data_IF_389654035372
#
_entry.id   IF_389654035372
#
_cell.length_a   1.000
_cell.length_b   1.000
_cell.length_c   1.000
_cell.angle_alpha   90.00
_cell.angle_beta   90.00
_cell.angle_gamma   90.00
#
_symmetry.space_group_name_H-M   'P 1'
#
loop_
_entity.id
_entity.type
_entity.pdbx_description
1 polymer ?
#
# COMPACT_ATOMS: atom_id res chain seq x y z
N UNK A 1 -11.87 12.51 -20.17
CA UNK A 1 -11.31 13.08 -19.37
C UNK A 1 -11.20 14.83 -19.57
N UNK A 2 -11.68 15.62 -18.90
CA UNK A 2 -11.67 16.99 -19.04
C UNK A 2 -9.65 17.90 -19.20
N UNK A 3 -9.32 18.74 -19.69
CA UNK A 3 -7.86 19.16 -19.30
C UNK A 3 -7.61 19.87 -17.97
N UNK A 4 -8.47 19.66 -17.32
CA UNK A 4 -8.55 19.91 -16.00
C UNK A 4 -8.27 18.78 -14.95
N UNK A 5 -9.37 17.50 -15.58
CA UNK A 5 -9.06 16.52 -14.51
C UNK A 5 -8.00 15.71 -14.53
N UNK A 6 -7.01 16.21 -15.87
CA UNK A 6 -5.86 15.42 -15.75
C UNK A 6 -4.69 16.18 -14.96
N UNK A 7 -4.78 17.66 -14.75
CA UNK A 7 -3.67 18.62 -14.21
C UNK A 7 -4.67 18.15 -12.42
N UNK A 8 -5.74 17.90 -11.90
CA UNK A 8 -6.30 17.83 -10.61
C UNK A 8 -5.42 16.65 -10.83
N UNK A 9 -5.56 15.30 -11.19
CA UNK A 9 -4.92 13.99 -11.07
C UNK A 9 -3.62 14.38 -10.78
N UNK A 10 -2.96 14.80 -11.53
CA UNK A 10 -1.12 14.95 -11.65
C UNK A 10 -0.74 16.20 -10.52
N UNK A 11 -2.14 16.91 -9.67
CA UNK A 11 -1.36 17.80 -8.45
C UNK A 11 -1.83 16.70 -7.77
N UNK A 12 -2.81 15.43 -7.31
CA UNK A 12 -3.19 15.18 -6.38
C UNK A 12 -2.02 13.74 -6.00
N UNK A 13 -1.49 13.35 -7.29
CA UNK A 13 -0.18 12.75 -7.43
C UNK A 13 0.61 13.18 -7.17
N UNK A 14 0.90 14.15 -6.85
CA UNK A 14 2.82 15.18 -6.23
C UNK A 14 3.22 14.36 -4.93
N UNK A 15 2.30 14.26 -4.06
CA UNK A 15 2.58 13.87 -2.54
C UNK A 15 3.16 12.33 -2.69
N UNK A 16 2.76 11.58 -3.76
CA UNK A 16 3.27 10.04 -3.82
C UNK A 16 4.26 10.28 -4.25
N UNK A 17 4.65 11.11 -5.56
CA UNK A 17 6.04 10.99 -6.07
C UNK A 17 7.10 11.66 -5.25
N UNK A 18 6.62 12.68 -4.10
CA UNK A 18 7.46 12.73 -3.50
C UNK A 18 8.12 11.48 -2.19
N UNK A 19 6.93 11.16 -1.29
CA UNK A 19 7.10 9.70 -0.79
C UNK A 19 7.69 9.05 -1.51
N UNK A 20 8.31 8.74 -2.20
CA UNK A 20 8.32 7.42 -2.96
C UNK A 20 9.81 8.20 -3.46
N UNK A 21 10.15 9.02 -3.88
CA UNK A 21 11.31 9.97 -4.30
C UNK A 21 12.80 9.08 -3.23
N UNK A 22 13.82 8.43 -3.98
CA UNK A 22 14.88 8.05 -2.97
C UNK A 22 14.93 6.83 -3.02
N UNK A 23 13.22 6.21 -2.39
CA UNK A 23 13.26 4.49 -2.26
C UNK A 23 13.63 3.71 -2.84
N UNK A 24 14.14 2.69 -2.28
CA UNK A 24 14.47 1.43 -2.78
C UNK A 24 13.47 0.53 -3.21
N UNK A 25 13.18 -0.05 -4.22
CA UNK A 25 11.81 -0.99 -5.01
C UNK A 25 12.70 -2.03 -5.19
N UNK A 26 12.48 -3.16 -5.13
CA UNK A 26 12.28 -3.96 -5.99
C UNK A 26 11.05 -4.80 -6.49
N UNK A 27 11.45 -4.96 -7.85
CA UNK A 27 10.45 -5.82 -8.85
C UNK A 27 11.01 -6.95 -9.32
N UNK A 28 10.10 -7.59 -9.01
CA UNK A 28 9.70 -9.00 -9.47
C UNK A 28 8.88 -8.90 -10.43
N UNK A 29 9.67 -9.63 -11.62
CA UNK A 29 8.86 -10.17 -13.11
C UNK A 29 8.80 -11.26 -12.67
N UNK A 30 7.28 -12.05 -12.29
CA UNK A 30 6.98 -13.76 -12.08
C UNK A 30 7.60 -13.85 -14.21
N UNK A 31 7.60 -15.82 -13.83
CA UNK A 31 7.77 -16.45 -15.36
C UNK A 31 6.13 -15.94 -16.00
N UNK A 32 6.51 -15.52 -17.63
CA UNK A 32 5.55 -15.09 -17.98
C UNK A 32 5.48 -13.71 -19.03
N UNK A 33 5.86 -12.76 -17.78
CA UNK A 33 5.64 -11.31 -17.88
C UNK A 33 6.71 -10.94 -19.15
N UNK A 34 7.71 -11.22 -19.58
CA UNK A 34 8.68 -10.54 -21.01
C UNK A 34 7.40 -11.23 -22.02
N UNK A 35 6.76 -12.02 -21.92
CA UNK A 35 6.02 -12.58 -23.32
C UNK A 35 4.98 -12.07 -23.22
N UNK A 36 4.14 -11.28 -22.47
CA UNK A 36 3.00 -10.79 -22.53
C UNK A 36 3.28 -9.18 -23.59
N UNK A 37 1.86 -9.24 -24.51
CA UNK A 37 2.03 -7.60 -24.94
C UNK A 37 2.26 -6.77 -24.55
N UNK A 38 1.57 -6.73 -23.00
CA UNK A 38 1.96 -5.62 -22.16
C UNK A 38 3.02 -5.03 -21.97
N UNK A 39 3.85 -6.07 -22.00
CA UNK A 39 5.51 -5.82 -21.71
C UNK A 39 6.20 -4.92 -21.92
N UNK A 40 5.65 -4.30 -22.61
CA UNK A 40 6.50 -2.72 -23.11
C UNK A 40 6.13 -1.66 -22.54
N UNK A 41 4.77 -1.47 -21.99
CA UNK A 41 3.61 -0.47 -21.25
C UNK A 41 4.35 -0.57 -19.40
N UNK A 42 4.58 -2.42 -19.17
CA UNK A 42 5.83 -2.16 -18.03
C UNK A 42 6.74 -1.69 -17.51
N UNK A 43 7.48 -1.94 -19.36
CA UNK A 43 8.79 -1.14 -18.88
C UNK A 43 8.89 0.51 -18.83
N UNK A 44 7.51 0.52 -19.59
CA UNK A 44 7.39 2.02 -19.57
C UNK A 44 7.33 2.81 -18.16
N UNK A 45 6.34 2.33 -17.60
CA UNK A 45 6.14 2.07 -16.04
C UNK A 45 7.45 2.35 -14.96
N UNK A 46 8.39 1.40 -15.45
CA UNK A 46 9.34 1.06 -14.38
C UNK A 46 10.49 2.13 -14.96
N UNK A 47 10.12 2.32 -16.33
CA UNK A 47 11.53 3.59 -16.14
C UNK A 47 10.85 5.15 -15.89
N UNK A 48 9.69 5.47 -15.95
CA UNK A 48 8.89 6.43 -15.10
C UNK A 48 8.92 6.37 -13.90
N UNK A 49 8.89 5.36 -12.88
CA UNK A 49 9.51 5.32 -11.89
C UNK A 49 10.95 5.30 -11.16
N UNK A 50 11.62 4.82 -12.21
CA UNK A 50 13.32 5.32 -11.67
C UNK A 50 13.32 6.58 -12.26
N UNK A 51 12.36 7.62 -13.25
CA UNK A 51 12.54 8.90 -13.67
C UNK A 51 12.36 10.12 -12.60
N UNK A 52 11.12 9.68 -12.05
CA UNK A 52 10.54 10.24 -10.28
C UNK A 52 11.43 9.86 -9.38
N UNK A 53 12.70 9.08 -9.34
CA UNK A 53 13.70 9.39 -8.83
C UNK A 53 13.80 7.69 -7.42
N UNK A 54 12.75 7.04 -8.16
CA UNK A 54 13.12 5.51 -7.31
C UNK A 54 14.26 4.95 -7.76
N UNK A 55 14.74 4.13 -6.86
CA UNK A 55 16.06 3.08 -6.84
C UNK A 55 15.63 1.88 -7.07
N UNK A 56 15.83 1.31 -8.33
CA UNK A 56 15.18 -0.11 -9.28
C UNK A 56 16.04 -0.92 -9.31
N UNK A 57 15.43 -2.06 -8.01
CA UNK A 57 15.97 -3.62 -8.26
C UNK A 57 15.10 -4.52 -9.05
N UNK A 58 15.11 -5.12 -10.51
CA UNK A 58 14.65 -5.95 -11.16
C UNK A 58 14.75 -7.47 -11.25
N UNK A 59 14.11 -8.29 -10.25
CA UNK A 59 14.47 -9.78 -10.57
C UNK A 59 13.83 -10.40 -11.53
N UNK A 60 13.82 -11.02 -12.44
CA UNK A 60 13.40 -11.48 -13.25
C UNK A 60 13.41 -13.14 -13.72
N UNK A 61 12.26 -13.50 -13.62
CA UNK A 61 11.61 -14.84 -13.62
C UNK A 61 11.15 -15.68 -15.26
N UNK A 62 12.69 -16.55 -15.31
CA UNK A 62 12.09 -16.94 -16.79
C UNK A 62 10.74 -18.00 -16.94
N UNK A 63 11.03 -19.34 -15.81
CA UNK A 63 9.81 -20.36 -15.41
C UNK A 63 10.30 -20.15 -13.80
N UNK A 64 8.76 -21.10 -13.54
CA UNK A 64 8.39 -21.39 -12.03
C UNK A 64 9.32 -22.19 -12.15
N UNK A 65 10.65 -22.59 -11.29
CA UNK A 65 11.19 -23.89 -10.99
C UNK A 65 10.63 -24.83 -9.89
N UNK A 66 9.63 -24.25 -9.16
CA UNK A 66 9.09 -25.04 -8.18
C UNK A 66 10.19 -25.43 -6.85
N UNK A 67 11.12 -25.29 -6.82
CA UNK A 67 11.86 -25.89 -5.97
C UNK A 67 12.27 -27.47 -6.28
N UNK A 68 12.07 -27.77 -7.65
CA UNK A 68 12.10 -29.07 -8.39
C UNK A 68 13.65 -29.50 -8.68
N UNK A 69 14.13 -30.95 -8.37
CA UNK A 69 15.31 -31.26 -8.79
C UNK A 69 15.60 -30.81 -9.97
N UNK A 70 16.92 -30.19 -10.24
CA UNK A 70 17.72 -30.10 -11.66
C UNK A 70 18.53 -30.85 -12.31
N UNK A 71 18.27 -31.04 -12.89
CA UNK A 71 19.53 -32.36 -13.75
C UNK A 71 20.64 -31.56 -14.24
N UNK A 72 21.38 -31.62 -14.16
CA UNK A 72 23.22 -30.82 -14.14
C UNK A 72 23.34 -31.16 -15.32
N UNK A 73 22.81 -31.85 -16.38
CA UNK A 73 22.84 -31.61 -18.42
C UNK A 73 21.39 -30.54 -18.53
N UNK A 74 20.60 -30.26 -17.33
CA UNK A 74 19.18 -29.84 -18.30
C UNK A 74 19.94 -27.92 -17.68
N UNK A 75 20.77 -28.06 -17.20
CA UNK A 75 21.55 -26.75 -16.33
C UNK A 75 21.89 -25.55 -17.80
N UNK A 76 22.43 -26.36 -18.68
CA UNK A 76 22.69 -25.51 -19.81
C UNK A 76 22.19 -24.80 -20.45
N UNK A 77 20.55 -25.36 -21.02
CA UNK A 77 19.57 -25.23 -21.38
C UNK A 77 18.38 -24.09 -20.66
N UNK A 78 18.52 -24.07 -18.97
CA UNK A 78 18.02 -22.63 -18.70
C UNK A 78 18.56 -21.85 -18.56
N UNK A 79 19.79 -21.77 -18.28
CA UNK A 79 21.09 -20.97 -18.46
C UNK A 79 20.70 -19.94 -19.90
N UNK A 80 20.22 -20.70 -20.84
CA UNK A 80 20.75 -19.89 -21.82
C UNK A 80 18.71 -19.10 -22.18
N UNK A 81 18.09 -19.57 -21.56
CA UNK A 81 16.59 -19.23 -21.29
C UNK A 81 16.78 -18.10 -20.70
N UNK A 82 17.42 -17.96 -19.55
CA UNK A 82 17.25 -17.11 -18.45
C UNK A 82 18.62 -15.60 -19.23
N UNK A 83 19.50 -16.43 -19.91
CA UNK A 83 20.06 -15.14 -20.64
C UNK A 83 19.68 -14.41 -21.66
N UNK A 84 18.74 -15.12 -22.68
CA UNK A 84 18.20 -14.31 -23.67
C UNK A 84 17.18 -13.74 -23.33
N UNK A 85 16.34 -14.11 -21.86
CA UNK A 85 15.39 -13.19 -21.57
C UNK A 85 15.94 -12.11 -20.77
N UNK A 86 17.06 -11.70 -19.89
CA UNK A 86 17.58 -10.90 -19.81
C UNK A 86 17.88 -10.02 -20.71
N UNK A 87 18.97 -10.17 -21.85
CA UNK A 87 18.95 -9.65 -23.20
C UNK A 87 17.71 -8.98 -23.82
N UNK A 88 16.58 -10.06 -23.49
CA UNK A 88 14.99 -9.09 -23.96
C UNK A 88 15.01 -7.88 -23.31
N UNK A 89 15.00 -7.83 -22.15
CA UNK A 89 14.64 -6.55 -20.60
C UNK A 89 15.70 -5.71 -21.26
N UNK A 90 17.01 -5.86 -21.35
CA UNK A 90 18.09 -4.77 -21.72
C UNK A 90 17.88 -4.44 -22.96
N UNK A 91 17.23 -5.15 -24.06
CA UNK A 91 16.60 -4.66 -24.62
C UNK A 91 15.86 -3.62 -25.17
N UNK A 92 14.84 -4.00 -24.19
CA UNK A 92 13.74 -2.76 -23.90
C UNK A 92 13.84 -1.49 -23.46
N UNK A 93 14.96 -1.71 -22.35
CA UNK A 93 15.22 -0.28 -21.81
C UNK A 93 16.18 0.54 -22.69
N UNK A 94 16.79 -0.19 -23.61
CA UNK A 94 17.75 0.34 -24.78
C UNK A 94 17.13 1.06 -25.67
N UNK A 95 15.96 0.79 -26.29
CA UNK A 95 15.49 1.38 -27.31
C UNK A 95 14.82 2.66 -27.15
N UNK A 96 15.17 3.36 -26.45
CA UNK A 96 15.15 4.65 -26.38
C UNK A 96 13.36 5.47 -26.65
N UNK A 97 12.31 4.76 -25.89
CA UNK A 97 11.30 3.97 -26.37
C UNK A 97 10.43 5.28 -27.25
N UNK A 98 10.04 5.32 -28.62
CA UNK A 98 9.51 6.29 -29.27
C UNK A 98 8.69 6.60 -28.23
N UNK A 99 7.96 8.04 -29.01
CA UNK A 99 6.57 8.01 -27.95
C UNK A 99 6.74 7.81 -26.13
N UNK A 100 7.38 7.45 -25.63
CA UNK A 100 7.17 7.39 -24.08
C UNK A 100 7.57 9.45 -23.80
N UNK A 101 6.95 9.49 -22.57
CA UNK A 101 7.13 11.01 -21.65
C UNK A 101 8.69 10.54 -21.40
N UNK A 102 9.58 10.02 -21.73
CA UNK A 102 11.37 9.21 -21.24
C UNK A 102 11.83 9.46 -22.80
N UNK A 103 11.47 10.24 -23.61
CA UNK A 103 12.02 10.54 -24.94
C UNK A 103 13.05 11.48 -24.33
N UNK A 104 14.51 11.51 -24.34
CA UNK A 104 16.04 11.81 -23.66
C UNK A 104 16.73 11.47 -22.62
N UNK A 105 15.53 10.23 -21.95
CA UNK A 105 15.93 9.66 -20.66
C UNK A 105 17.05 8.74 -20.78
N UNK A 106 18.34 8.87 -20.79
CA UNK A 106 19.24 7.95 -20.43
C UNK A 106 18.98 6.99 -20.13
N UNK A 107 18.39 5.77 -20.01
CA UNK A 107 18.24 4.90 -18.86
C UNK A 107 19.36 4.12 -18.97
N UNK A 108 19.94 3.62 -17.74
CA UNK A 108 20.92 2.59 -17.69
C UNK A 108 20.74 1.38 -16.82
N UNK A 109 20.90 0.24 -17.38
CA UNK A 109 20.60 -1.05 -16.82
C UNK A 109 22.13 -2.03 -16.65
N UNK A 110 22.27 -2.14 -15.07
CA UNK A 110 23.82 -2.76 -15.26
C UNK A 110 22.80 -4.44 -14.34
N UNK A 111 23.56 -5.55 -15.31
CA UNK A 111 23.04 -7.01 -14.94
C UNK A 111 24.83 -7.24 -14.49
N UNK A 112 24.55 -8.76 -14.16
CA UNK A 112 26.34 -8.88 -13.29
C UNK A 112 26.06 -9.99 -12.16
N UNK A 113 26.86 -10.45 -11.88
CA UNK A 113 27.65 -11.15 -10.15
C UNK A 113 26.97 -11.14 -9.51
N UNK A 114 25.89 -10.20 -8.94
CA UNK A 114 25.06 -9.95 -7.64
C UNK A 114 24.98 -10.98 -7.07
N UNK A 115 24.75 -12.57 -7.00
CA UNK A 115 24.11 -13.19 -6.20
C UNK A 115 25.26 -14.24 -5.84
N UNK A 116 25.57 -14.58 -4.86
CA UNK A 116 26.29 -15.74 -4.26
C UNK A 116 25.61 -16.70 -3.94
N UNK A 117 25.40 -17.94 -4.72
CA UNK A 117 24.42 -19.12 -4.23
C UNK A 117 25.68 -20.35 -3.65
N UNK A 118 24.92 -21.31 -2.88
CA UNK A 118 25.40 -22.65 -3.45
C UNK A 118 23.91 -23.92 -3.25
N UNK A 119 24.77 -24.73 -3.77
CA UNK A 119 23.90 -25.88 -3.79
C UNK A 119 22.70 -26.21 -2.49
N UNK A 120 21.50 -26.25 -3.21
CA UNK A 120 20.91 -26.93 -2.46
C UNK A 120 20.61 -28.31 -1.72
N UNK A 121 21.28 -28.99 -2.47
CA UNK A 121 21.84 -30.67 -1.89
C UNK A 121 21.34 -31.37 -1.98
N UNK A 122 21.06 -32.04 -0.86
CA UNK A 122 20.00 -33.33 -0.70
C UNK A 122 19.25 -32.47 0.28
N UNK A 123 17.76 -32.66 0.07
CA UNK A 123 16.84 -32.31 0.72
C UNK A 123 15.87 -33.61 1.02
N UNK A 124 15.27 -34.03 1.87
CA UNK A 124 14.66 -35.44 2.65
C UNK A 124 15.00 -36.29 1.58
N UNK A 125 16.40 -36.82 1.18
CA UNK A 125 16.87 -37.71 0.65
C UNK A 125 16.50 -37.52 -0.93
N UNK A 126 16.22 -36.46 -1.55
CA UNK A 126 16.23 -36.30 -2.95
C UNK A 126 17.64 -35.08 -3.27
N UNK A 127 18.24 -35.21 -4.29
CA UNK A 127 19.35 -34.52 -4.90
C UNK A 127 18.61 -33.65 -5.72
N UNK A 128 18.95 -32.81 -5.07
CA UNK A 128 18.76 -31.34 -6.26
C UNK A 128 19.14 -30.96 -7.47
N UNK A 129 20.66 -31.23 -7.44
CA UNK A 129 21.38 -31.34 -8.09
C UNK A 129 22.06 -29.50 -8.89
N UNK A 130 21.97 -29.40 -10.10
CA UNK A 130 21.56 -27.69 -10.17
C UNK A 130 20.80 -27.03 -9.58
N UNK A 131 19.90 -27.24 -8.52
CA UNK A 131 19.29 -26.07 -7.93
C UNK A 131 20.29 -25.51 -7.01
N UNK A 132 20.32 -24.35 -6.64
CA UNK A 132 20.86 -23.24 -5.36
C UNK A 132 19.92 -22.85 -4.73
N UNK A 133 20.55 -22.56 -3.76
CA UNK A 133 20.00 -21.42 -3.01
C UNK A 133 20.68 -19.95 -2.55
N UNK A 134 20.00 -18.92 -2.23
CA UNK A 134 20.59 -17.57 -2.02
C UNK A 134 21.46 -17.75 -0.89
N UNK A 135 23.08 -17.51 -1.01
CA UNK A 135 23.72 -17.67 0.02
C UNK A 135 24.13 -16.12 0.35
N UNK A 136 24.59 -14.94 -0.38
CA UNK A 136 24.54 -14.08 -0.20
C UNK A 136 24.35 -12.86 -1.33
N UNK A 137 24.01 -11.65 -1.36
CA UNK A 137 23.61 -10.50 -2.10
C UNK A 137 24.75 -9.66 -2.26
N UNK A 138 25.42 -9.06 -3.08
CA UNK A 138 25.94 -7.86 -3.25
C UNK A 138 25.39 -6.58 -3.06
N UNK A 139 25.14 -6.53 -2.22
CA UNK A 139 24.52 -5.11 -1.43
C UNK A 139 25.71 -4.44 -1.86
N UNK A 140 26.78 -3.91 -1.70
CA UNK A 140 27.79 -2.96 -2.11
C UNK A 140 27.78 -2.34 -3.50
N UNK A 141 27.93 -3.93 -4.48
CA UNK A 141 27.69 -3.57 -5.54
C UNK A 141 26.53 -2.96 -6.37
N UNK A 142 25.30 -3.35 -5.51
CA UNK A 142 23.70 -3.44 -5.85
C UNK A 142 23.67 -1.46 -5.62
N UNK A 143 23.91 -0.98 -4.47
CA UNK A 143 23.84 0.15 -3.94
C UNK A 143 24.77 1.27 -5.14
N UNK A 144 25.78 0.45 -5.38
CA UNK A 144 27.04 1.67 -6.57
C UNK A 144 26.10 1.79 -7.40
N UNK A 145 25.58 0.61 -7.66
CA UNK A 145 24.63 0.72 -9.63
C UNK A 145 23.11 1.91 -9.35
N UNK A 146 22.87 1.66 -8.24
CA UNK A 146 21.89 2.59 -7.47
C UNK A 146 22.32 3.57 -7.68
N UNK A 147 23.43 4.14 -6.91
CA UNK A 147 23.49 5.48 -6.63
C UNK A 147 23.98 6.28 -7.89
N UNK A 148 24.53 5.05 -9.32
CA UNK A 148 25.08 5.98 -10.61
C UNK A 148 24.13 6.13 -11.18
N UNK A 149 22.87 5.88 -10.61
CA UNK A 149 20.94 5.96 -11.43
C UNK A 149 20.64 4.99 -12.20
N UNK A 150 21.27 3.95 -12.43
CA UNK A 150 20.97 2.82 -13.11
C UNK A 150 20.14 1.46 -12.43
N UNK A 151 19.48 1.19 -13.38
CA UNK A 151 18.46 0.26 -12.88
C UNK A 151 18.93 -1.58 -12.43
N UNK A 152 19.27 -1.99 -11.50
CA UNK A 152 19.89 -3.66 -11.57
C UNK A 152 19.00 -3.97 -11.66
N UNK A 153 19.58 -5.46 -12.90
CA UNK A 153 18.56 -6.25 -13.17
C UNK A 153 19.09 -7.94 -12.96
N UNK A 154 18.71 -8.40 -11.87
CA UNK A 154 18.99 -9.40 -11.42
C UNK A 154 18.22 -11.00 -12.03
N UNK A 155 18.96 -11.62 -12.56
CA UNK A 155 18.36 -12.66 -13.32
C UNK A 155 18.49 -14.28 -12.13
N UNK A 156 17.60 -15.12 -12.17
CA UNK A 156 17.53 -16.33 -10.87
C UNK A 156 18.32 -17.22 -11.16
N UNK A 157 19.47 -16.98 -10.89
CA UNK A 157 20.74 -17.77 -11.13
C UNK A 157 22.10 -17.11 -10.29
N UNK A 158 22.90 -18.02 -9.61
CA UNK A 158 23.80 -17.43 -8.55
C UNK A 158 24.68 -18.17 -8.73
N UNK A 159 26.45 -17.77 -8.59
CA UNK A 159 27.63 -18.40 -8.44
C UNK A 159 28.12 -18.86 -7.29
N UNK A 160 28.55 -19.93 -6.90
CA UNK A 160 29.67 -20.42 -6.00
C UNK A 160 30.89 -19.83 -6.05
N UNK A 161 31.87 -19.38 -4.91
CA UNK A 161 33.35 -18.92 -5.19
C UNK A 161 34.30 -19.94 -6.03
N UNK A 162 33.41 -21.30 -6.07
CA UNK A 162 34.15 -22.09 -7.08
C UNK A 162 33.81 -21.93 -8.27
N UNK A 163 32.90 -21.38 -8.62
CA UNK A 163 33.29 -21.01 -10.10
C UNK A 163 31.41 -21.96 -10.56
N UNK A 164 30.89 -22.44 -10.01
CA UNK A 164 29.60 -23.40 -10.19
C UNK A 164 28.19 -22.46 -10.44
N UNK A 165 27.67 -22.84 -11.31
CA UNK A 165 26.09 -21.65 -11.79
C UNK A 165 25.01 -22.65 -10.89
N UNK A 166 24.34 -22.14 -10.74
CA UNK A 166 23.07 -22.38 -9.61
C UNK A 166 21.69 -21.75 -10.53
N UNK A 167 20.87 -22.38 -10.70
CA UNK A 167 19.39 -21.92 -11.22
C UNK A 167 18.65 -21.67 -9.25
N UNK A 168 18.35 -20.71 -9.10
CA UNK A 168 17.74 -20.21 -7.89
C UNK A 168 16.18 -19.93 -8.00
N UNK A 169 15.44 -20.25 -6.68
CA UNK A 169 14.16 -19.77 -6.76
C UNK A 169 13.66 -18.46 -6.92
N UNK A 170 13.29 -17.87 -7.52
CA UNK A 170 13.07 -16.38 -8.09
C UNK A 170 12.54 -15.71 -7.09
N UNK A 171 11.24 -16.16 -6.27
CA UNK A 171 10.64 -16.09 -4.86
C UNK A 171 11.41 -15.84 -3.71
N UNK A 172 12.73 -16.55 -3.45
CA UNK A 172 13.40 -16.67 -2.47
C UNK A 172 14.34 -15.46 -3.05
N UNK A 173 14.69 -15.20 -3.58
CA UNK A 173 15.93 -14.63 -4.44
C UNK A 173 15.11 -13.04 -4.54
N UNK A 174 14.12 -12.47 -4.49
CA UNK A 174 12.91 -11.65 -4.77
C UNK A 174 13.05 -11.34 -2.75
N UNK A 175 13.24 -12.09 -2.02
CA UNK A 175 13.05 -11.94 -0.51
C UNK A 175 14.40 -11.41 0.12
N UNK A 176 15.90 -12.27 -0.49
CA UNK A 176 16.28 -12.33 0.13
C UNK A 176 17.21 -10.61 -0.42
N UNK A 177 16.92 -10.47 -1.84
CA UNK A 177 17.43 -8.89 -2.08
C UNK A 177 17.02 -7.90 -1.41
N UNK A 178 15.83 -8.22 -1.48
CA UNK A 178 14.64 -6.77 -0.57
C UNK A 178 15.08 -6.86 0.60
N UNK A 179 15.34 -7.95 1.41
CA UNK A 179 15.85 -7.69 2.78
C UNK A 179 16.56 -7.12 2.95
N UNK A 180 18.16 -7.72 1.90
CA UNK A 180 19.78 -7.29 2.27
C UNK A 180 19.89 -5.58 2.00
N UNK A 181 18.66 -5.27 1.19
CA UNK A 181 18.72 -3.81 0.60
C UNK A 181 18.02 -3.08 1.18
N UNK A 182 17.17 -3.38 2.64
CA UNK A 182 16.18 -2.99 3.34
C UNK A 182 15.24 -2.02 2.55
N UNK A 183 14.80 -2.52 1.78
CA UNK A 183 14.43 -2.31 0.53
C UNK A 183 12.62 -1.73 0.93
N UNK A 184 12.55 -0.59 0.99
CA UNK A 184 10.89 0.15 1.71
C UNK A 184 9.33 -0.30 0.80
N UNK A 185 10.02 -1.28 -0.57
CA UNK A 185 9.32 -1.52 -1.08
C UNK A 185 9.24 -2.88 -1.95
N UNK A 186 8.45 -4.44 -1.81
CA UNK A 186 8.69 -5.27 -3.12
C UNK A 186 7.50 -5.07 -3.93
N UNK A 187 7.85 -5.24 -4.96
CA UNK A 187 6.15 -5.41 -6.48
C UNK A 187 6.62 -6.82 -7.02
N UNK A 188 5.75 -7.44 -6.92
CA UNK A 188 5.51 -8.57 -7.19
C UNK A 188 4.56 -8.37 -8.51
N UNK A 189 4.66 -8.37 -9.40
CA UNK A 189 4.33 -8.22 -10.78
C UNK A 189 4.06 -10.02 -11.46
N UNK A 190 2.67 -10.27 -11.15
CA UNK A 190 2.90 -11.80 -11.89
C UNK A 190 1.27 -11.85 -12.93
N UNK A 191 0.73 -12.99 -13.32
CA UNK A 191 -0.58 -12.86 -14.15
C UNK A 191 -1.64 -12.84 -13.45
N UNK A 192 -1.69 -12.97 -12.43
CA UNK A 192 -2.82 -12.47 -10.97
C UNK A 192 -3.09 -10.82 -11.11
N UNK A 193 -4.01 -10.57 -10.96
CA UNK A 193 -4.77 -9.65 -10.52
C UNK A 193 -4.28 -9.18 -9.00
N UNK A 194 -4.31 -9.73 -8.18
CA UNK A 194 -4.28 -9.51 -6.86
C UNK A 194 -4.81 -10.88 -5.69
N UNK A 195 -5.10 -10.34 -4.80
CA UNK A 195 -5.52 -11.78 -4.00
C UNK A 195 -7.33 -11.25 -4.13
N UNK A 196 -7.89 -12.43 -4.54
CA UNK A 196 -9.60 -12.18 -4.82
C UNK A 196 -10.27 -12.61 -3.10
N UNK A 197 -11.49 -11.67 -2.58
CA UNK A 197 -12.25 -11.96 -2.07
C UNK A 197 -13.27 -13.38 -3.03
N UNK A 198 -14.15 -13.86 -1.43
CA UNK A 198 -14.60 -15.44 -1.96
C UNK A 198 -15.82 -14.53 -2.64
N UNK A 199 -16.56 -13.48 -3.00
CA UNK A 199 -17.31 -12.42 -3.65
C UNK A 199 -16.46 -11.95 -5.14
N UNK A 200 -15.43 -12.71 -5.51
CA UNK A 200 -14.94 -12.13 -6.50
C UNK A 200 -14.25 -11.02 -6.21
N UNK A 201 -14.39 -9.95 -5.36
CA UNK A 201 -13.85 -8.66 -5.73
C UNK A 201 -12.23 -8.76 -5.08
N UNK A 202 -11.65 -8.08 -5.91
CA UNK A 202 -10.48 -7.59 -5.30
C UNK A 202 -10.09 -7.12 -4.21
N UNK A 203 -9.51 -7.78 -3.49
CA UNK A 203 -8.82 -6.83 -1.91
C UNK A 203 -7.75 -6.16 -2.15
N UNK A 204 -7.80 -4.54 -1.88
CA UNK A 204 -6.60 -3.86 -2.10
C UNK A 204 -5.70 -4.13 -1.33
N UNK A 205 -6.27 -4.41 0.02
CA UNK A 205 -5.32 -4.41 1.23
C UNK A 205 -5.74 -5.65 2.20
N UNK A 206 -4.54 -6.12 2.98
CA UNK A 206 -4.58 -6.70 3.71
C UNK A 206 -3.10 -6.69 4.79
N UNK A 207 -3.70 -7.34 5.71
CA UNK A 207 -2.84 -7.45 6.99
C UNK A 207 -1.90 -8.77 6.51
N UNK A 208 -0.55 -9.04 7.04
CA UNK A 208 0.40 -10.32 7.00
C UNK A 208 -0.54 -11.20 7.82
N UNK A 209 -1.47 -11.27 8.82
CA UNK A 209 -2.00 -12.02 9.35
C UNK A 209 -3.25 -12.77 8.53
N UNK A 210 -4.35 -11.50 7.74
CA UNK A 210 -5.18 -12.06 6.99
C UNK A 210 -4.34 -12.61 5.80
N UNK A 211 -3.39 -12.02 5.17
CA UNK A 211 -2.70 -12.76 3.91
C UNK A 211 -2.42 -14.21 4.34
N UNK A 212 -1.79 -14.30 5.63
CA UNK A 212 -1.86 -15.99 4.92
C UNK A 212 -3.09 -17.00 4.96
N UNK A 213 -4.17 -16.27 5.99
CA UNK A 213 -5.04 -17.26 5.45
C UNK A 213 -5.80 -17.39 4.29
N UNK A 214 -5.41 -16.27 3.34
CA UNK A 214 -5.59 -16.62 2.18
C UNK A 214 -4.93 -17.44 0.89
N UNK A 215 -3.54 -17.45 1.61
CA UNK A 215 -2.67 -17.83 1.17
C UNK A 215 -2.67 -19.78 0.95
N UNK A 216 -3.70 -20.30 2.40
CA UNK A 216 -3.56 -21.52 1.96
C UNK A 216 -4.51 -22.05 1.40
N UNK A 217 -5.73 -21.13 0.82
CA UNK A 217 -6.92 -21.38 -0.44
C UNK A 217 -6.64 -21.13 -1.57
N UNK A 218 -5.78 -20.00 -1.72
CA UNK A 218 -5.44 -19.87 -2.94
C UNK A 218 -4.66 -20.96 -4.00
N UNK A 219 -4.95 -21.18 -5.08
CA UNK A 219 -4.29 -21.47 -6.18
C UNK A 219 -2.58 -21.27 -5.99
N UNK A 220 -1.75 -22.62 -6.52
CA UNK A 220 0.06 -22.70 -6.52
C UNK A 220 0.94 -21.35 -6.63
N UNK A 221 0.51 -21.07 -8.08
CA UNK A 221 0.81 -19.62 -8.26
C UNK A 221 0.62 -18.27 -7.36
N UNK A 222 -0.75 -17.76 -6.97
CA UNK A 222 -1.29 -17.12 -6.32
C UNK A 222 -0.26 -17.30 -5.11
N UNK A 223 -0.47 -18.80 -4.01
CA UNK A 223 -0.17 -18.72 -2.77
C UNK A 223 1.18 -18.16 -2.08
N UNK A 224 2.08 -19.05 -3.58
CA UNK A 224 3.41 -18.52 -3.72
C UNK A 224 3.36 -17.73 -3.14
N UNK A 225 2.95 -16.83 -4.06
CA UNK A 225 3.45 -14.87 -4.25
C UNK A 225 2.29 -14.48 -2.67
N UNK A 226 1.32 -14.68 -2.19
CA UNK A 226 1.29 -14.48 -0.87
C UNK A 226 1.93 -14.59 0.32
N UNK A 227 2.24 -16.22 0.02
CA UNK A 227 3.90 -16.36 1.21
C UNK A 227 4.95 -15.66 0.94
N UNK A 228 5.54 -15.48 -0.60
CA UNK A 228 6.50 -14.11 -0.42
C UNK A 228 6.28 -13.21 0.08
N UNK A 229 5.51 -12.27 0.23
CA UNK A 229 4.66 -11.12 0.60
C UNK A 229 4.90 -10.85 1.94
N UNK A 230 3.83 -12.28 2.71
CA UNK A 230 3.99 -12.28 4.31
C UNK A 230 5.65 -12.43 4.87
N UNK A 231 5.99 -13.69 4.19
CA UNK A 231 7.58 -13.44 4.53
C UNK A 231 8.79 -12.35 4.10
N UNK A 232 8.33 -11.68 3.49
CA UNK A 232 8.90 -10.34 3.11
C UNK A 232 8.74 -9.38 3.79
N UNK A 233 7.45 -9.37 4.57
CA UNK A 233 7.12 -8.30 5.34
C UNK A 233 7.83 -8.54 7.29
N UNK A 234 7.65 -9.91 7.06
CA UNK A 234 8.11 -10.38 8.72
C UNK A 234 9.55 -10.15 8.52
N UNK A 235 10.11 -10.07 7.12
CA UNK A 235 11.79 -9.71 6.99
C UNK A 235 11.98 -8.48 7.21
N UNK A 236 10.99 -7.43 7.30
CA UNK A 236 11.09 -5.97 7.89
C UNK A 236 11.29 -5.52 6.07
N UNK A 237 10.95 -5.73 5.29
CA UNK A 237 10.36 -4.77 4.13
C UNK A 237 8.68 -4.17 4.64
N UNK A 238 8.78 -2.89 4.43
CA UNK A 238 7.33 -2.26 5.06
C UNK A 238 6.31 -3.03 3.99
N UNK A 239 6.33 -3.10 3.04
CA UNK A 239 5.49 -2.77 2.10
C UNK A 239 5.91 -4.17 0.98
N UNK A 240 4.48 -5.05 0.60
CA UNK A 240 4.31 -6.09 -0.27
C UNK A 240 3.59 -5.41 -1.43
N UNK A 241 3.28 -5.48 -2.67
CA UNK A 241 2.49 -4.90 -3.51
C UNK A 241 2.42 -6.49 -4.42
N UNK A 242 1.00 -7.22 -4.42
CA UNK A 242 1.13 -8.13 -5.91
C UNK A 242 0.18 -7.34 -6.79
N UNK A 243 1.09 -7.02 -8.30
CA UNK A 243 0.63 -6.63 -9.45
C UNK A 243 0.09 -7.47 -10.53
N UNK A 244 -0.82 -7.55 -11.28
CA UNK A 244 -1.15 -8.04 -12.36
C UNK A 244 -0.36 -7.02 -13.53
N UNK A 245 1.04 -7.86 -14.14
CA UNK A 245 1.31 -7.19 -15.73
C UNK A 245 0.94 -7.33 -16.92
N UNK A 246 -0.80 -7.57 -16.84
CA UNK A 246 -1.59 -8.08 -17.98
C UNK A 246 -2.29 -6.29 -17.85
N UNK A 247 -2.26 -5.86 -16.15
CA UNK A 247 -3.17 -4.48 -16.04
C UNK A 247 -1.83 -3.45 -16.92
N UNK A 248 -2.35 -2.53 -17.96
CA UNK A 248 -2.08 -1.43 -18.86
C UNK A 248 -1.94 -0.34 -17.34
N UNK A 249 -0.64 0.32 -17.04
CA UNK A 249 -0.33 1.23 -16.10
C UNK A 249 -0.02 0.67 -14.87
N UNK A 250 -0.78 -0.70 -14.62
CA UNK A 250 -1.19 -1.16 -13.21
C UNK A 250 0.09 -1.00 -12.45
N UNK A 251 1.27 -0.75 -12.95
CA UNK A 251 2.63 -0.28 -11.56
C UNK A 251 2.44 1.16 -11.11
N UNK A 252 1.96 2.06 -12.20
CA UNK A 252 1.69 3.65 -11.68
C UNK A 252 0.21 3.56 -11.25
N UNK A 253 -0.63 2.93 -11.40
CA UNK A 253 -1.84 2.85 -11.02
C UNK A 253 -2.09 2.51 -8.97
N UNK A 254 -0.95 1.12 -8.84
CA UNK A 254 -0.83 0.73 -8.03
C UNK A 254 -0.36 1.89 -6.83
N UNK A 255 0.94 2.97 -7.18
CA UNK A 255 1.91 3.63 -6.74
C UNK A 255 1.59 4.79 -6.25
N UNK A 256 0.48 5.20 -7.20
CA UNK A 256 0.11 7.02 -7.10
C UNK A 256 -1.30 7.27 -7.41
N UNK A 257 -1.95 5.97 -6.91
CA UNK A 257 -3.68 6.18 -7.00
C UNK A 257 -3.98 5.60 -5.52
N UNK A 258 -5.14 6.12 -5.01
CA UNK A 258 -5.75 5.79 -3.33
C UNK A 258 -6.29 4.54 -3.56
N UNK A 259 -6.93 3.62 -4.76
CA UNK A 259 -7.38 2.64 -4.73
C UNK A 259 -6.66 1.36 -5.30
N UNK A 260 -5.19 1.80 -6.02
CA UNK A 260 -4.20 0.88 -6.40
C UNK A 260 -4.91 0.26 -7.73
N UNK A 261 -3.79 -0.98 -8.31
CA UNK A 261 -4.81 -1.79 -9.21
C UNK A 261 -4.59 -3.26 -8.84
N UNK A 262 -3.73 -3.07 -7.91
CA UNK A 262 -3.49 -4.71 -7.52
C UNK A 262 -3.71 -4.88 -5.34
N UNK A 263 -3.26 -5.67 -4.73
CA UNK A 263 -3.37 -5.67 -3.55
C UNK A 263 -1.84 -5.07 -2.43
N UNK A 264 -2.10 -4.54 -2.07
CA UNK A 264 -0.82 -4.39 -0.64
C UNK A 264 -1.44 -5.38 0.04
N UNK A 265 0.08 -5.91 0.93
CA UNK A 265 0.29 -6.52 2.15
C UNK A 265 1.61 -5.61 2.99
N UNK A 266 0.80 -5.69 4.05
CA UNK A 266 2.04 -5.25 5.08
C UNK A 266 1.53 -5.01 6.79
N UNK A 267 3.17 -5.03 7.40
CA UNK A 267 2.37 -5.91 8.97
C UNK A 267 2.09 -4.82 9.57
N UNK A 268 1.57 -3.30 9.33
CA UNK A 268 0.88 -2.34 9.73
C UNK A 268 -0.82 -2.29 9.11
N UNK A 269 -1.34 -2.11 10.25
CA UNK A 269 -2.59 -1.65 10.07
C UNK A 269 -2.83 -0.28 8.50
N UNK A 270 -2.68 -0.30 7.88
CA UNK A 270 -2.54 0.66 6.83
C UNK A 270 -3.10 1.97 7.25
N UNK A 271 -4.44 1.62 7.83
CA UNK A 271 -5.63 2.92 8.31
C UNK A 271 -5.12 2.94 9.40
N UNK A 272 -4.51 4.11 9.91
CA UNK A 272 -4.48 4.04 11.74
C UNK A 272 -5.54 5.05 12.13
N UNK A 273 -6.23 5.08 13.20
CA UNK A 273 -6.91 5.62 14.10
C UNK A 273 -5.84 6.13 15.35
N UNK A 274 -5.78 7.54 15.20
CA UNK A 274 -4.89 8.32 16.31
C UNK A 274 -5.61 9.36 16.40
N UNK A 275 -4.96 10.05 17.50
CA UNK A 275 -5.70 11.53 18.11
C UNK A 275 -4.43 12.06 17.05
N UNK A 276 -5.56 13.57 16.41
CA UNK A 276 -4.94 14.34 15.78
C UNK A 276 -3.80 15.01 16.36
N UNK A 277 -2.94 14.97 15.35
CA UNK A 277 -1.87 16.48 15.54
C UNK A 277 -1.32 17.60 14.81
N UNK A 278 -0.60 18.33 15.26
CA UNK A 278 -0.36 19.61 14.28
C UNK A 278 -0.57 19.46 12.66
N UNK A 279 0.46 18.31 12.30
CA UNK A 279 0.39 17.48 10.91
C UNK A 279 -1.22 17.36 10.09
N UNK A 280 -2.14 17.34 11.21
CA UNK A 280 -3.37 16.74 10.56
C UNK A 280 -4.34 17.59 10.03
N UNK A 281 -4.25 19.00 10.86
CA UNK A 281 -4.86 19.84 10.77
C UNK A 281 -5.08 20.53 9.28
N UNK A 282 -4.12 20.43 8.35
CA UNK A 282 -4.83 20.27 6.73
C UNK A 282 -5.34 19.99 6.40
N UNK A 283 -5.53 18.19 6.79
CA UNK A 283 -6.47 17.08 6.06
C UNK A 283 -7.58 17.35 6.50
N UNK A 284 -7.95 17.66 8.09
CA UNK A 284 -9.13 17.59 8.75
C UNK A 284 -9.81 19.02 8.04
N UNK A 285 -9.15 19.83 7.74
CA UNK A 285 -9.33 21.34 7.36
C UNK A 285 -10.34 20.83 6.02
N UNK A 286 -9.26 20.28 4.89
CA UNK A 286 -9.94 19.71 3.58
C UNK A 286 -11.29 18.96 3.73
N UNK A 287 -11.25 18.06 4.89
CA UNK A 287 -12.67 16.79 4.44
C UNK A 287 -13.85 18.17 5.15
N UNK A 288 -13.39 18.99 6.50
CA UNK A 288 -14.50 19.73 6.57
C UNK A 288 -15.42 20.59 6.01
N UNK A 289 -14.37 21.60 5.44
CA UNK A 289 -14.75 22.59 4.27
C UNK A 289 -16.05 22.76 3.74
N UNK A 290 -15.80 21.74 2.70
CA UNK A 290 -17.32 21.31 1.54
C UNK A 290 -18.40 21.50 2.97
N UNK A 291 -18.33 20.57 3.92
CA UNK A 291 -19.21 20.32 4.26
C UNK A 291 -19.77 21.41 5.32
N UNK A 292 -19.26 22.52 5.66
CA UNK A 292 -19.55 23.20 6.30
C UNK A 292 -20.17 24.72 5.36
N UNK A 293 -19.89 24.45 3.98
CA UNK A 293 -20.31 25.35 2.87
C UNK A 293 -21.83 24.68 2.58
N UNK A 294 -21.81 23.61 2.46
CA UNK A 294 -23.08 22.84 2.49
C UNK A 294 -24.02 22.87 3.11
N UNK A 295 -23.03 23.68 4.55
CA UNK A 295 -24.33 23.96 5.96
C UNK A 295 -24.48 22.59 6.86
N UNK A 296 -24.03 21.21 6.12
CA UNK A 296 -23.63 19.90 7.03
C UNK A 296 -23.46 20.13 8.15
N UNK A 297 -21.70 20.52 8.23
CA UNK A 297 -21.45 20.81 9.76
C UNK A 297 -21.43 22.46 9.86
N UNK A 298 -20.96 22.53 11.20
CA UNK A 298 -20.87 23.68 11.78
C UNK A 298 -19.69 24.61 11.42
N UNK A 299 -19.94 25.69 11.00
CA UNK A 299 -18.61 26.51 10.57
C UNK A 299 -18.01 26.55 11.77
N UNK A 300 -16.50 26.22 11.41
CA UNK A 300 -15.00 26.54 12.50
C UNK A 300 -14.07 27.42 11.70
N UNK A 301 -13.56 28.21 12.15
CA UNK A 301 -12.21 29.03 12.25
C UNK A 301 -11.37 28.06 12.13
N UNK A 302 -10.41 28.33 11.29
CA UNK A 302 -8.82 27.36 11.64
C UNK A 302 -8.44 27.43 12.46
N UNK A 303 -8.21 28.11 13.51
CA UNK A 303 -7.50 28.93 14.80
C UNK A 303 -8.54 28.19 16.09
N UNK A 304 -9.91 27.67 15.71
CA UNK A 304 -10.10 27.11 16.44
C UNK A 304 -10.12 25.45 16.53
N UNK A 305 -10.00 24.90 15.16
CA UNK A 305 -9.70 23.29 14.99
C UNK A 305 -8.53 23.24 15.35
N UNK A 306 -7.49 24.36 15.00
CA UNK A 306 -6.25 24.15 15.98
C UNK A 306 -5.95 23.83 17.04
N UNK A 307 -6.93 24.70 18.06
CA UNK A 307 -6.94 24.77 19.79
C UNK A 307 -7.17 23.50 19.90
N UNK A 308 -8.32 23.20 19.11
CA UNK A 308 -9.14 22.14 19.80
C UNK A 308 -8.32 20.07 19.23
N UNK A 309 -7.51 20.43 18.89
CA UNK A 309 -6.90 19.23 17.53
C UNK A 309 -6.83 17.82 18.56
N UNK A 310 -6.19 18.27 19.61
CA UNK A 310 -6.24 17.27 20.53
C UNK A 310 -7.65 16.81 20.98
N UNK A 311 -8.84 17.18 20.86
CA UNK A 311 -10.15 16.53 20.76
C UNK A 311 -10.61 15.99 19.57
N UNK A 312 -9.71 15.79 18.17
CA UNK A 312 -9.99 14.85 17.09
C UNK A 312 -9.52 13.76 17.01
N UNK A 313 -10.31 12.60 16.85
CA UNK A 313 -9.88 11.45 16.50
C UNK A 313 -9.72 11.69 14.89
N UNK A 314 -8.54 11.18 14.20
CA UNK A 314 -8.77 10.94 13.04
C UNK A 314 -8.20 9.38 12.56
N UNK A 315 -8.67 9.06 11.21
CA UNK A 315 -8.24 7.80 10.67
C UNK A 315 -7.25 8.10 9.45
N UNK A 316 -5.90 7.88 9.58
CA UNK A 316 -4.70 8.27 8.30
C UNK A 316 -4.61 7.24 7.43
N UNK A 317 -4.89 7.35 6.13
CA UNK A 317 -4.52 6.52 5.08
C UNK A 317 -3.10 7.02 4.34
N UNK A 318 -1.63 6.53 4.13
CA UNK A 318 -0.72 6.98 3.61
C UNK A 318 -0.67 8.82 4.30
N UNK A 319 -0.47 8.98 5.73
CA UNK A 319 -0.41 10.35 6.22
C UNK A 319 -1.35 11.43 5.56
N UNK A 320 -2.50 10.85 4.96
CA UNK A 320 -3.80 11.97 4.70
C UNK A 320 -4.66 11.33 5.51
N UNK A 321 -5.49 12.36 6.25
CA UNK A 321 -6.60 12.16 6.72
C UNK A 321 -7.45 11.59 5.74
N UNK A 322 -8.59 10.34 6.09
CA UNK A 322 -9.35 10.26 5.23
C UNK A 322 -10.99 9.99 5.56
N UNK A 323 -10.64 10.30 7.24
CA UNK A 323 -12.20 10.91 7.92
C UNK A 323 -11.79 11.14 9.42
N UNK A 324 -12.29 11.99 9.92
CA UNK A 324 -12.20 13.02 11.72
C UNK A 324 -13.60 12.68 12.05
N UNK A 325 -13.45 12.72 13.73
CA UNK A 325 -14.65 13.18 14.39
C UNK A 325 -13.84 13.88 15.73
N UNK A 326 -14.78 14.73 16.30
CA UNK A 326 -14.25 15.12 17.44
C UNK A 326 -14.77 14.67 18.70
N UNK A 327 -14.55 14.64 20.04
CA UNK A 327 -15.09 14.38 21.19
C UNK A 327 -14.92 15.29 22.10
N UNK A 328 -16.03 16.26 22.44
CA UNK A 328 -15.73 17.15 23.84
C UNK A 328 -16.75 16.77 24.74
N UNK A 329 -15.68 16.28 26.24
CA UNK A 329 -15.89 15.75 27.30
C UNK A 329 -16.93 17.16 27.99
N UNK A 330 -17.76 16.64 28.79
CA UNK A 330 -18.30 17.79 30.21
C UNK A 330 -18.17 16.68 31.45
N UNK A 331 -16.69 16.72 32.05
CA UNK A 331 -17.40 15.95 33.49
C UNK A 331 -18.39 16.35 34.12
N UNK A 332 -18.68 17.05 34.39
CA UNK A 332 -19.27 17.78 35.26
C UNK A 332 -20.47 17.52 35.26
N UNK A 333 -21.28 17.26 34.34
CA UNK A 333 -22.48 16.44 33.62
C UNK A 333 -22.34 15.21 33.47
N UNK A 334 -21.45 14.70 33.23
CA UNK A 334 -21.32 13.22 33.10
C UNK A 334 -21.54 12.83 31.30
N UNK A 335 -21.11 13.77 30.44
CA UNK A 335 -22.02 13.75 29.11
C UNK A 335 -20.52 14.41 27.94
N UNK A 336 -21.00 13.89 26.86
CA UNK A 336 -19.56 14.12 25.80
C UNK A 336 -19.98 14.68 24.62
N UNK A 337 -20.11 15.33 23.81
CA UNK A 337 -20.45 15.83 22.73
C UNK A 337 -19.92 15.13 21.55
N UNK A 338 -19.79 13.91 20.56
CA UNK A 338 -19.45 13.86 19.47
C UNK A 338 -19.85 15.41 18.63
N UNK A 339 -18.88 15.51 17.61
CA UNK A 339 -19.29 16.13 16.72
C UNK A 339 -18.10 16.40 15.71
N UNK A 340 -18.31 17.04 14.10
CA UNK A 340 -17.30 17.29 13.11
C UNK A 340 -16.79 15.79 12.47
N UNK A 341 -18.09 14.78 12.28
CA UNK A 341 -18.30 13.64 12.22
C UNK A 341 -17.77 13.76 10.35
N UNK A 342 -16.60 13.45 9.26
CA UNK A 342 -16.63 13.61 8.33
C UNK A 342 -15.45 12.53 7.92
N UNK A 343 -16.12 11.70 6.76
CA UNK A 343 -15.30 10.76 5.94
C UNK A 343 -15.33 11.55 4.22
N UNK A 344 -13.85 11.22 3.95
CA UNK A 344 -13.64 11.66 2.30
C UNK A 344 -14.88 10.62 1.79
N UNK A 345 -15.29 11.58 0.95
CA UNK A 345 -16.14 11.08 -0.60
C UNK A 345 -16.08 10.11 -0.81
N UNK A 346 -14.65 9.38 -1.24
CA UNK A 346 -14.08 8.26 -1.92
C UNK A 346 -13.70 7.20 -0.80
N UNK A 347 -13.64 7.38 0.43
CA UNK A 347 -14.22 6.44 1.57
C UNK A 347 -15.27 6.78 2.02
N UNK A 348 -16.67 6.62 1.60
CA UNK A 348 -17.53 6.07 2.33
C UNK A 348 -17.90 4.72 2.23
N UNK A 349 -19.12 4.65 3.16
CA UNK A 349 -19.57 3.05 3.05
C UNK A 349 -18.64 2.08 3.30
N UNK A 350 -17.57 2.16 3.96
CA UNK A 350 -16.21 1.61 4.28
C UNK A 350 -16.08 1.09 5.69
N UNK A 351 -17.03 1.87 6.17
CA UNK A 351 -16.88 1.43 7.65
C UNK A 351 -16.25 2.18 8.60
N UNK A 352 -15.66 3.83 8.47
CA UNK A 352 -14.71 4.38 8.39
C UNK A 352 -15.62 5.19 9.59
N UNK A 353 -16.65 5.88 9.28
CA UNK A 353 -17.74 6.90 10.40
C UNK A 353 -18.08 5.55 11.70
N UNK A 354 -18.44 4.59 10.86
CA UNK A 354 -18.68 3.42 12.17
C UNK A 354 -17.54 3.11 13.47
N UNK A 355 -16.08 2.63 12.73
CA UNK A 355 -15.18 2.70 13.67
C UNK A 355 -14.45 4.02 14.31
N UNK A 356 -15.10 5.26 13.83
CA UNK A 356 -14.87 6.47 14.65
C UNK A 356 -15.52 6.63 16.01
N UNK A 357 -16.84 6.55 15.38
CA UNK A 357 -18.30 6.70 16.19
C UNK A 357 -17.66 5.63 17.45
N UNK A 358 -17.29 4.35 16.77
CA UNK A 358 -17.21 3.38 18.38
C UNK A 358 -16.12 3.52 19.25
N UNK A 359 -14.85 4.44 18.82
CA UNK A 359 -13.24 4.63 19.30
C UNK A 359 -14.09 5.49 20.36
N UNK A 360 -14.92 6.53 19.91
CA UNK A 360 -15.06 7.96 20.88
C UNK A 360 -16.48 7.44 21.75
N UNK A 361 -16.82 6.43 21.40
CA UNK A 361 -17.70 6.28 22.43
C UNK A 361 -16.75 4.97 23.61
N UNK A 362 -15.92 4.66 23.01
CA UNK A 362 -14.91 3.59 24.02
C UNK A 362 -13.91 5.00 24.89
N UNK A 363 -13.31 5.89 24.18
CA UNK A 363 -12.85 7.09 24.93
C UNK A 363 -13.65 7.77 26.06
N UNK A 364 -14.83 8.29 25.83
CA UNK A 364 -15.83 8.85 26.58
C UNK A 364 -15.88 7.98 28.03
N UNK A 365 -15.98 6.23 27.86
CA UNK A 365 -16.12 5.51 28.75
C UNK A 365 -15.00 5.47 29.56
N UNK A 366 -13.99 5.75 28.71
CA UNK A 366 -12.48 5.74 29.59
C UNK A 366 -12.35 7.14 30.20
N UNK A 367 -13.18 8.02 29.71
CA UNK A 367 -13.26 9.45 30.96
C UNK A 367 -14.13 9.57 31.65
N UNK A 368 -15.13 8.32 31.75
CA UNK A 368 -16.15 8.16 33.18
C UNK A 368 -17.18 8.75 32.98
N UNK A 369 -17.62 9.46 31.69
CA UNK A 369 -18.99 9.93 31.40
C UNK A 369 -20.06 8.94 30.87
N UNK A 370 -21.13 8.89 30.97
CA UNK A 370 -22.29 8.07 31.26
C UNK A 370 -23.26 7.93 29.73
N UNK A 371 -23.20 9.36 29.04
CA UNK A 371 -23.58 9.69 27.77
C UNK A 371 -22.89 9.90 26.92
N UNK A 372 -23.15 10.01 25.63
CA UNK A 372 -22.55 10.84 24.75
C UNK A 372 -23.92 11.38 23.85
N UNK A 373 -23.42 12.45 23.23
CA UNK A 373 -24.91 12.86 22.27
C UNK A 373 -24.20 13.91 20.81
N UNK A 374 -24.78 13.74 19.73
CA UNK A 374 -24.36 14.43 18.72
C UNK A 374 -25.64 15.34 18.57
N UNK A 375 -25.47 16.31 17.57
CA UNK A 375 -25.99 17.06 16.86
C UNK A 375 -26.18 17.12 15.16
N UNK A 376 -27.26 16.79 14.54
CA UNK A 376 -27.28 16.95 13.10
C UNK A 376 -28.38 17.12 12.52
N UNK A 377 -28.51 17.75 10.98
CA UNK A 377 -29.31 18.38 10.57
C UNK A 377 -30.15 17.33 9.56
N UNK A 378 -28.95 16.88 9.11
CA UNK A 378 -28.91 15.42 8.01
C UNK A 378 -28.84 13.83 8.22
N UNK A 379 -27.81 13.74 9.11
CA UNK A 379 -27.71 12.16 9.16
C UNK A 379 -28.45 11.42 10.71
N UNK A 380 -29.31 12.06 10.96
CA UNK A 380 -30.10 11.60 12.24
C UNK A 380 -30.43 9.82 11.82
N UNK A 381 -30.70 9.69 10.71
CA UNK A 381 -30.87 8.03 10.51
C UNK A 381 -29.47 7.25 11.06
N UNK A 382 -28.32 7.12 10.45
CA UNK A 382 -27.17 6.92 10.48
C UNK A 382 -26.68 6.85 11.62
N UNK A 383 -26.97 7.78 12.66
CA UNK A 383 -26.36 7.95 13.87
C UNK A 383 -27.87 6.57 14.65
N UNK A 384 -28.88 6.33 14.42
CA UNK A 384 -29.85 5.45 15.23
C UNK A 384 -29.60 4.08 14.99
N UNK A 385 -28.44 3.63 13.92
CA UNK A 385 -28.57 2.40 13.65
C UNK A 385 -27.26 1.89 14.41
N UNK A 386 -26.40 3.28 14.57
CA UNK A 386 -24.84 3.16 15.36
C UNK A 386 -25.50 3.20 17.14
N UNK A 387 -26.61 3.31 17.53
CA UNK A 387 -27.26 3.01 19.01
C UNK A 387 -27.72 4.39 19.37
N UNK A 388 -27.88 5.52 18.99
CA UNK A 388 -28.30 6.60 18.96
C UNK A 388 -29.93 6.67 19.34
N UNK A 389 -30.22 7.27 20.46
CA UNK A 389 -31.72 7.50 20.51
C UNK A 389 -31.78 9.22 20.09
N UNK A 390 -33.41 9.26 19.73
CA UNK A 390 -33.22 11.09 19.34
C UNK A 390 -34.42 11.49 20.65
N UNK A 391 -34.03 12.73 21.11
CA UNK A 391 -34.30 13.21 22.45
C UNK A 391 -34.49 14.57 22.15
N UNK A 392 -35.42 15.53 22.76
CA UNK A 392 -35.79 16.66 22.79
C UNK A 392 -34.12 17.41 23.71
N UNK A 393 -34.19 18.42 22.65
CA UNK A 393 -32.83 19.53 23.71
C UNK A 393 -32.85 19.84 25.04
N UNK A 394 -34.26 19.96 25.63
CA UNK A 394 -34.22 20.34 27.17
C UNK A 394 -34.01 18.64 28.07
N UNK A 395 -34.07 18.26 27.27
CA UNK A 395 -33.30 16.52 28.24
C UNK A 395 -31.49 17.02 28.52
N UNK A 396 -30.78 17.40 27.46
CA UNK A 396 -29.54 17.62 27.63
C UNK A 396 -28.97 18.84 29.15
N UNK A 397 -28.30 18.86 29.46
CA UNK A 397 -27.47 19.89 30.41
C UNK A 397 -27.70 21.29 30.37
N UNK A 398 -28.42 21.71 31.11
CA UNK A 398 -28.20 23.58 30.74
C UNK A 398 -26.58 23.79 30.37
N UNK A 399 -25.69 23.80 31.02
CA UNK A 399 -24.30 23.34 30.18
C UNK A 399 -24.38 23.49 28.92
N UNK A 400 -24.67 22.14 28.43
CA UNK A 400 -24.39 21.70 26.35
C UNK A 400 -25.76 22.17 26.03
N UNK A 401 -27.27 22.58 26.40
CA UNK A 401 -28.15 23.21 26.06
C UNK A 401 -27.84 24.77 25.30
N UNK A 402 -26.65 25.64 26.36
CA UNK A 402 -26.09 26.97 25.95
C UNK A 402 -24.96 26.82 24.95
N UNK A 403 -24.62 25.73 24.33
CA UNK A 403 -23.73 25.24 23.21
C UNK A 403 -24.55 25.30 21.96
N UNK A 404 -26.19 25.46 21.79
CA UNK A 404 -26.48 25.55 20.58
C UNK A 404 -26.99 26.70 19.89
N UNK A 405 -26.15 25.78 18.72
CA UNK A 405 -26.52 27.63 17.55
C UNK A 405 -28.00 27.54 17.14
N UNK A 406 -29.06 28.13 17.85
CA UNK A 406 -30.27 28.39 17.81
C UNK A 406 -31.17 28.34 16.35
N UNK A 407 -29.97 28.97 15.25
CA UNK A 407 -30.12 28.97 13.56
C UNK A 407 -30.23 27.81 13.00
N UNK A 408 -29.73 26.62 13.48
CA UNK A 408 -30.10 25.79 12.69
C UNK A 408 -31.15 24.59 12.75
N UNK A 409 -31.52 24.12 13.59
CA UNK A 409 -32.72 23.62 14.14
C UNK A 409 -32.25 22.02 14.45
N UNK A 410 -31.19 21.52 15.08
CA UNK A 410 -29.99 20.16 14.68
C UNK A 410 -31.13 19.10 15.59
N UNK A 411 -31.33 18.20 15.02
CA UNK A 411 -31.82 17.12 15.91
C UNK A 411 -30.63 16.56 16.66
N UNK A 412 -31.36 16.58 18.31
CA UNK A 412 -30.16 16.02 19.42
C UNK A 412 -30.75 14.51 19.25
N UNK A 413 -29.29 13.72 19.11
CA UNK A 413 -29.19 11.81 19.67
C UNK A 413 -28.72 11.99 21.09
N UNK A 414 -28.87 10.89 21.38
CA UNK A 414 -28.16 10.39 22.64
C UNK A 414 -27.64 8.85 22.66
N UNK A 415 -26.69 8.08 23.46
CA UNK A 415 -26.24 7.26 23.21
C UNK A 415 -25.77 7.06 24.86
N UNK A 416 -26.40 6.10 25.67
CA UNK A 416 -25.06 5.54 26.71
C UNK A 416 -24.23 4.99 26.54
N UNK A 417 -22.57 5.83 26.94
CA UNK A 417 -21.65 4.77 26.87
C UNK A 417 -21.77 3.97 28.20
#
# INVERSE_FOLDING_TARGET
MSNTDTIDWFRNTAPYINTHRGTTVVVGLRAGAVAQANFINVVHDLALMQSLGMRLVIVHEQADLENAPIAQDAMANILADIAFERSQIERMFSMGLPNSPLHNAKLRVISGNFVTARPAGVLRGIDHGALGVVRQVDVAGITHALDGAAICLLSATGHSPAGDIFAVNALELMRVVARSLAAEKLIVMSEHEGVARDDGSLMRQLTVEDARCYSAQAESGMGANITLACDACDDGVPRVHLVSYSCDGGLIKELYTHDGAGTLISSDEYEQMVTAQSHDLAGILELIRPLQQEGILVERSNEQVAADLDHFTVITKDSRVIACAALYPNPDDAIGEIACVATHPDYRDSGHGERLIEKLVEAAQELHLKQVYVRTTQTGHWFRELGFQPVEQTTLPATEQAKSSRDRNSNTLIRAV
#
